data_IF_143476735569
#
_entry.id   IF_143476735569
#
_cell.length_a   1.000
_cell.length_b   1.000
_cell.length_c   1.000
_cell.angle_alpha   90.00
_cell.angle_beta   90.00
_cell.angle_gamma   90.00
#
_symmetry.space_group_name_H-M   'P 1'
#
loop_
_entity.id
_entity.type
_entity.pdbx_description
1 polymer ?
#
# COMPACT_ATOMS: atom_id res chain seq x y z
N UNK A 1 -1.38 -8.63 17.73
CA UNK A 1 -0.19 -7.97 17.03
C UNK A 1 0.40 -8.89 16.15
N UNK A 2 0.89 -8.02 15.06
CA UNK A 2 1.29 -8.54 13.88
C UNK A 2 2.81 -9.67 13.94
N UNK A 3 2.58 -11.03 13.49
CA UNK A 3 3.40 -12.19 13.81
C UNK A 3 4.63 -12.33 13.04
N UNK A 4 5.20 -11.25 11.74
CA UNK A 4 6.26 -11.15 11.52
C UNK A 4 6.22 -9.41 10.67
N UNK A 5 7.33 -9.40 10.86
CA UNK A 5 8.13 -8.13 10.92
C UNK A 5 9.48 -7.76 9.92
N UNK A 6 10.13 -6.81 8.94
CA UNK A 6 10.85 -6.36 8.74
C UNK A 6 10.89 -4.94 8.52
N UNK A 7 12.11 -4.46 8.40
CA UNK A 7 12.66 -3.57 8.06
C UNK A 7 13.55 -2.49 6.97
N UNK A 8 13.28 -1.81 6.06
CA UNK A 8 14.19 -1.79 5.40
C UNK A 8 14.40 0.06 4.99
N UNK A 9 15.77 0.58 4.41
CA UNK A 9 16.04 2.03 4.92
C UNK A 9 15.78 2.16 3.43
N UNK A 10 15.04 3.02 2.56
CA UNK A 10 15.42 3.54 1.77
C UNK A 10 15.62 5.20 1.15
N UNK A 11 16.72 5.25 0.67
CA UNK A 11 17.48 6.11 0.81
C UNK A 11 17.31 7.43 -0.17
N UNK A 12 16.45 6.99 -0.83
CA UNK A 12 15.71 8.90 -1.62
C UNK A 12 14.22 8.17 -1.66
N UNK A 13 13.65 9.05 -2.42
CA UNK A 13 12.52 9.01 -3.40
C UNK A 13 12.39 7.68 -4.32
N UNK A 14 13.67 7.90 -4.86
CA UNK A 14 13.95 6.84 -5.62
C UNK A 14 14.31 5.12 -5.29
N UNK A 15 14.63 5.61 -4.59
CA UNK A 15 15.05 4.00 -3.57
C UNK A 15 13.10 3.66 -3.21
N UNK A 16 12.69 4.45 -2.83
CA UNK A 16 10.91 4.25 -2.32
C UNK A 16 10.15 3.62 -3.66
N UNK A 17 10.66 4.67 -4.77
CA UNK A 17 10.05 3.97 -5.84
C UNK A 17 10.47 2.29 -6.43
N UNK A 18 11.52 2.13 -6.22
CA UNK A 18 12.58 1.21 -7.13
C UNK A 18 11.98 -0.09 -6.26
N UNK A 19 11.63 -0.31 -4.53
CA UNK A 19 11.26 -0.54 -3.60
C UNK A 19 9.56 -1.25 -4.12
N UNK A 20 8.65 -0.24 -4.08
CA UNK A 20 7.32 -0.60 -4.73
C UNK A 20 7.30 -1.20 -6.21
N UNK A 21 8.32 -1.08 -7.14
CA UNK A 21 8.11 -1.40 -8.18
C UNK A 21 9.26 -2.87 -8.15
N UNK A 22 9.62 -3.22 -7.59
CA UNK A 22 9.86 -4.49 -7.16
C UNK A 22 9.25 -5.72 -6.71
N UNK A 23 7.92 -4.73 -5.56
CA UNK A 23 7.47 -5.29 -4.83
C UNK A 23 5.60 -6.07 -5.90
N UNK A 24 5.49 -4.88 -6.86
CA UNK A 24 4.63 -4.87 -7.63
C UNK A 24 4.38 -6.19 -8.18
N UNK A 25 5.06 -6.98 -9.13
CA UNK A 25 5.15 -8.54 -10.15
C UNK A 25 5.11 -9.58 -8.81
N UNK A 26 4.78 -8.97 -7.19
CA UNK A 26 4.92 -11.03 -6.37
C UNK A 26 2.99 -9.85 -5.95
N UNK A 27 2.58 -9.13 -6.43
CA UNK A 27 1.38 -8.82 -5.74
C UNK A 27 -0.10 -9.76 -6.72
N UNK A 28 -1.24 -10.22 -6.22
CA UNK A 28 -2.08 -11.11 -6.62
C UNK A 28 -3.57 -10.06 -6.58
N UNK A 29 -4.97 -10.61 -6.94
CA UNK A 29 -6.13 -10.17 -6.57
C UNK A 29 -6.16 -11.02 -5.07
N UNK A 30 -6.74 -9.89 -4.64
CA UNK A 30 -7.22 -10.51 -2.87
C UNK A 30 -6.17 -9.33 -2.06
N UNK A 31 -4.58 -9.31 -2.66
CA UNK A 31 -4.04 -8.88 -1.67
C UNK A 31 -4.46 -7.28 -1.68
N UNK A 32 -4.17 -6.90 0.39
CA UNK A 32 -4.12 -5.33 0.34
C UNK A 32 -3.05 -4.99 1.51
N UNK A 33 -2.71 -4.02 0.69
CA UNK A 33 -1.36 -2.77 1.15
C UNK A 33 -1.75 -1.87 2.54
N UNK A 34 -1.42 -2.12 3.47
CA UNK A 34 -1.93 -0.76 4.46
C UNK A 34 -0.56 0.27 4.37
N UNK A 35 -1.01 1.15 3.50
CA UNK A 35 -0.06 2.41 4.29
C UNK A 35 -0.03 3.27 5.34
N UNK A 36 0.43 3.51 6.50
CA UNK A 36 0.58 4.11 7.65
C UNK A 36 2.13 5.25 7.29
N UNK A 37 2.17 6.18 7.89
CA UNK A 37 2.82 7.27 8.22
C UNK A 37 2.11 8.75 8.19
N UNK A 38 3.19 9.83 8.66
CA UNK A 38 2.63 11.45 8.62
C UNK A 38 2.11 11.47 7.23
N UNK A 39 1.99 13.01 7.47
CA UNK A 39 1.87 13.78 6.50
C UNK A 39 3.38 14.07 5.45
N UNK A 40 3.31 13.67 4.40
CA UNK A 40 4.68 13.95 3.55
C UNK A 40 6.05 12.79 3.91
N UNK A 41 5.07 11.85 4.24
CA UNK A 41 5.87 10.06 4.64
C UNK A 41 5.98 9.83 3.39
N UNK A 42 5.25 9.88 2.20
CA UNK A 42 5.45 9.38 1.15
C UNK A 42 4.81 8.10 0.63
N UNK A 43 3.70 7.74 1.55
CA UNK A 43 2.67 6.97 0.85
C UNK A 43 1.56 7.51 -0.49
N UNK A 44 1.23 8.19 -1.24
CA UNK A 44 1.10 8.77 -1.83
C UNK A 44 2.11 8.28 -3.07
N UNK A 45 3.36 8.62 -2.59
CA UNK A 45 4.73 8.48 -3.56
C UNK A 45 4.70 6.51 -4.08
N UNK A 46 4.74 6.05 -2.88
CA UNK A 46 4.87 4.57 -3.19
C UNK A 46 3.67 3.74 -3.68
N UNK A 47 2.81 4.40 -3.27
CA UNK A 47 1.54 3.94 -4.07
C UNK A 47 1.66 4.25 -5.70
N UNK A 48 1.74 5.36 -6.01
CA UNK A 48 1.97 5.73 -7.29
C UNK A 48 2.71 4.74 -8.18
N UNK A 49 4.42 4.79 -7.89
CA UNK A 49 5.32 3.95 -8.10
C UNK A 49 4.90 2.47 -8.12
N UNK A 50 3.91 2.17 -7.05
CA UNK A 50 3.39 0.60 -7.20
C UNK A 50 2.31 0.21 -8.06
N UNK A 51 1.57 1.35 -8.46
CA UNK A 51 0.49 1.20 -9.66
C UNK A 51 0.44 1.11 -10.95
N UNK A 52 1.92 2.17 -11.20
CA UNK A 52 2.54 2.49 -12.06
C UNK A 52 3.00 1.30 -12.55
N UNK A 53 4.03 -0.04 -12.02
CA UNK A 53 4.12 -0.85 -12.41
C UNK A 53 3.57 -2.14 -12.59
N UNK A 54 2.52 -2.11 -12.08
CA UNK A 54 1.43 -2.93 -12.67
C UNK A 54 0.52 -2.53 -13.51
N UNK A 55 0.24 -1.27 -14.09
CA UNK A 55 -0.57 -0.99 -15.24
C UNK A 55 -0.05 -1.89 -16.56
N UNK A 56 -0.72 -2.13 -17.53
CA UNK A 56 -0.44 -2.42 -19.26
C UNK A 56 0.13 -1.60 -19.80
N UNK A 57 -0.13 0.02 -19.67
CA UNK A 57 0.05 1.33 -20.06
C UNK A 57 0.51 2.25 -19.32
N UNK A 58 1.31 3.80 -19.40
CA UNK A 58 1.90 4.33 -18.57
C UNK A 58 0.65 5.43 -18.43
N UNK A 59 -0.02 5.44 -16.85
CA UNK A 59 -0.60 6.45 -16.63
C UNK A 59 -0.82 7.25 -15.51
N UNK A 60 -1.44 8.38 -15.34
CA UNK A 60 -1.38 9.46 -14.19
C UNK A 60 -1.81 8.89 -12.99
N UNK A 61 -1.19 8.33 -12.00
CA UNK A 61 -1.68 8.14 -10.33
C UNK A 61 -1.54 9.41 -9.58
N UNK A 62 -2.78 10.10 -9.62
CA UNK A 62 -3.07 11.27 -8.57
C UNK A 62 -3.50 10.75 -6.91
N UNK A 63 -3.07 11.79 -6.15
CA UNK A 63 -3.78 11.38 -5.03
C UNK A 63 -5.16 11.19 -4.93
N UNK A 64 -5.79 10.42 -4.25
CA UNK A 64 -7.14 9.49 -4.18
C UNK A 64 -7.95 10.81 -2.93
N UNK A 65 -7.39 11.47 -2.14
CA UNK A 65 -7.56 12.22 -1.61
C UNK A 65 -9.12 13.13 -1.40
N UNK A 66 -9.57 13.77 -2.32
CA UNK A 66 -10.19 14.21 -2.53
C UNK A 66 -11.20 13.16 -3.20
N UNK A 67 -10.81 12.11 -4.26
CA UNK A 67 -11.75 11.30 -4.19
C UNK A 67 -12.21 9.77 -3.65
N UNK A 68 -11.52 9.73 -2.58
CA UNK A 68 -11.47 8.87 -1.44
C UNK A 68 -10.53 7.38 -2.22
N UNK A 69 -11.20 6.93 -3.18
CA UNK A 69 -10.91 5.59 -4.00
C UNK A 69 -10.33 6.10 -5.58
N UNK A 70 -9.94 5.63 -6.22
CA UNK A 70 -9.10 5.50 -7.82
C UNK A 70 -9.15 3.93 -8.25
N UNK A 71 -9.45 3.66 -9.43
CA UNK A 71 -9.37 2.32 -9.37
C UNK A 71 -8.53 2.36 -10.94
N UNK A 72 -8.19 1.33 -11.28
CA UNK A 72 -6.85 0.92 -12.29
C UNK A 72 -6.88 -0.18 -13.14
N UNK A 73 -6.55 -0.51 -14.35
CA UNK A 73 -7.55 -1.11 -15.01
C UNK A 73 -5.75 -2.27 -14.76
N UNK A 74 -5.70 -2.84 -13.86
CA UNK A 74 -3.84 -3.77 -13.69
C UNK A 74 -3.81 -5.14 -14.57
N UNK A 75 -2.83 -5.09 -15.04
CA UNK A 75 -2.80 -6.43 -15.79
C UNK A 75 -3.18 -7.64 -15.47
N UNK A 76 -3.42 -8.29 -14.05
CA UNK A 76 -4.02 -8.87 -13.36
C UNK A 76 -4.95 -9.35 -12.31
N UNK A 77 -5.18 -8.08 -11.88
CA UNK A 77 -6.47 -7.72 -11.57
C UNK A 77 -6.88 -6.30 -11.43
N UNK A 78 -7.72 -5.75 -10.81
CA UNK A 78 -8.17 -4.56 -10.80
C UNK A 78 -7.28 -4.11 -9.90
N UNK A 79 -6.90 -2.93 -9.91
CA UNK A 79 -6.26 -2.21 -9.20
C UNK A 79 -6.80 -0.66 -7.71
N UNK A 80 -7.16 -0.98 -6.67
CA UNK A 80 -8.04 0.12 -6.01
C UNK A 80 -6.59 0.96 -5.28
N UNK A 81 -6.92 1.88 -5.67
CA UNK A 81 -5.69 3.37 -4.75
C UNK A 81 -7.43 3.82 -3.56
N UNK A 82 -6.76 3.54 -2.36
CA UNK A 82 -7.80 4.14 -1.30
C UNK A 82 -6.88 5.81 -0.85
N UNK A 83 -7.02 6.58 -0.43
CA UNK A 83 -6.87 7.72 0.77
C UNK A 83 -8.10 8.04 1.60
N UNK A 84 -7.80 7.48 2.85
CA UNK A 84 -9.02 7.33 3.41
C UNK A 84 -8.52 8.94 4.77
N UNK A 85 -7.88 9.72 4.09
CA UNK A 85 -7.42 11.12 4.89
C UNK A 85 -8.56 11.56 5.90
N UNK A 86 -9.38 12.70 4.36
CA UNK A 86 -10.63 12.42 4.89
C UNK A 86 -12.00 12.18 5.14
N UNK A 87 -12.21 10.86 5.65
CA UNK A 87 -12.88 9.95 5.91
C UNK A 87 -13.37 10.41 6.91
N UNK A 88 -14.72 10.35 7.27
CA UNK A 88 -15.03 10.86 8.87
C UNK A 88 -15.63 9.72 9.53
N UNK A 89 -16.24 9.18 8.79
CA UNK A 89 -17.02 7.91 9.34
C UNK A 89 -16.71 6.70 8.91
N UNK A 90 -15.77 5.52 9.35
CA UNK A 90 -15.57 3.85 8.86
C UNK A 90 -16.76 3.46 8.11
N UNK A 91 -17.97 3.64 8.46
CA UNK A 91 -18.94 2.94 8.02
C UNK A 91 -18.76 3.22 5.90
N UNK A 92 -18.32 4.64 5.64
CA UNK A 92 -18.29 4.45 4.48
C UNK A 92 -17.32 3.66 3.63
N UNK A 93 -16.42 3.42 4.25
CA UNK A 93 -15.64 2.26 3.40
C UNK A 93 -16.62 1.26 2.80
N UNK A 94 -17.65 0.77 3.60
CA UNK A 94 -18.11 0.08 2.87
C UNK A 94 -19.35 0.87 1.66
N UNK A 95 -19.85 1.68 1.53
CA UNK A 95 -19.96 2.72 0.83
C UNK A 95 -19.33 2.65 -0.73
N UNK A 96 -17.90 2.74 -0.01
CA UNK A 96 -16.82 3.18 -1.46
C UNK A 96 -16.96 1.51 -1.65
N UNK A 97 -17.44 0.35 -1.18
CA UNK A 97 -17.22 -0.66 -1.98
C UNK A 97 -16.05 -1.58 -1.63
N UNK A 98 -15.07 -1.16 -0.83
CA UNK A 98 -13.45 -1.33 -0.56
C UNK A 98 -13.51 -2.56 -0.13
N UNK A 99 -14.68 -3.37 0.98
CA UNK A 99 -14.89 -4.34 1.65
C UNK A 99 -15.09 -5.58 0.31
N UNK A 100 -15.67 -5.59 -0.74
CA UNK A 100 -15.79 -6.00 -1.54
C UNK A 100 -14.49 -6.18 -2.81
N UNK A 101 -14.20 -5.20 -3.03
CA UNK A 101 -12.57 -5.04 -3.63
C UNK A 101 -11.75 -5.94 -2.91
N UNK A 102 -11.42 -5.74 -1.03
CA UNK A 102 -10.03 -6.58 -0.58
C UNK A 102 -10.55 -8.21 -1.06
N UNK A 103 -11.53 -9.17 -1.39
CA UNK A 103 -11.54 -10.49 -1.89
C UNK A 103 -10.56 -10.67 -3.33
N UNK A 104 -11.28 -9.13 -4.33
CA UNK A 104 -10.66 -10.00 -5.75
C UNK A 104 -9.93 -8.67 -6.76
N UNK A 105 -9.80 -7.84 -5.76
CA UNK A 105 -8.86 -6.68 -6.41
C UNK A 105 -7.20 -6.76 -5.93
N UNK A 106 -6.37 -5.96 -6.53
CA UNK A 106 -5.04 -5.26 -5.59
C UNK A 106 -5.32 -3.87 -4.55
N UNK A 107 -5.58 -3.95 -3.25
CA UNK A 107 -6.24 -3.00 -2.87
C UNK A 107 -4.63 -2.10 -2.06
N UNK A 108 -4.76 -0.48 -2.56
CA UNK A 108 -3.53 0.47 -1.79
C UNK A 108 -4.34 0.97 -0.63
N UNK A 109 -4.27 1.19 1.09
CA UNK A 109 -5.25 1.80 1.64
C UNK A 109 -4.22 3.26 2.28
N UNK A 110 -4.35 4.39 2.21
CA UNK A 110 -3.51 4.96 2.53
C UNK A 110 -4.40 5.46 4.17
N UNK A 111 -3.70 5.82 5.00
CA UNK A 111 -4.65 6.00 6.22
C UNK A 111 -5.56 4.86 7.07
N UNK A 112 -4.60 3.81 7.23
CA UNK A 112 -5.41 2.62 7.43
C UNK A 112 -6.31 2.44 8.37
N UNK A 113 -5.95 3.26 9.42
CA UNK A 113 -6.85 3.29 11.11
C UNK A 113 -7.98 3.69 10.66
N UNK A 114 -8.16 4.41 9.89
CA UNK A 114 -9.68 4.54 9.19
C UNK A 114 -10.32 3.52 8.52
N UNK A 115 -10.31 2.35 8.63
CA UNK A 115 -10.31 1.35 8.57
C UNK A 115 -10.96 0.52 9.47
N UNK A 116 -10.87 0.61 10.88
CA UNK A 116 -11.28 0.19 12.10
C UNK A 116 -11.02 -1.17 12.08
N UNK A 117 -11.90 -1.95 12.59
CA UNK A 117 -12.45 -3.29 12.63
C UNK A 117 -12.62 -3.98 11.12
N UNK A 118 -12.71 -3.25 10.28
CA UNK A 118 -12.64 -3.91 8.23
C UNK A 118 -11.20 -3.88 8.01
N UNK A 119 -10.14 -3.45 8.35
CA UNK A 119 -8.88 -3.93 7.56
C UNK A 119 -9.20 -5.35 8.18
N UNK A 120 -8.54 -5.90 6.52
CA UNK A 120 -7.99 -7.53 6.40
C UNK A 120 -6.97 -7.78 7.40
N UNK A 121 -7.68 -8.52 8.11
CA UNK A 121 -6.26 -9.42 8.67
C UNK A 121 -5.14 -10.28 7.96
N UNK A 122 -5.26 -10.20 6.62
CA UNK A 122 -4.47 -10.56 6.10
C UNK A 122 -3.55 -9.82 5.17
N UNK A 123 -4.24 -8.30 5.53
CA UNK A 123 -3.08 -7.09 4.98
C UNK A 123 -1.69 -7.87 5.28
N UNK A 124 -1.16 -6.88 4.27
CA UNK A 124 0.13 -6.37 4.51
C UNK A 124 0.64 -4.63 4.85
N UNK A 125 1.52 -4.90 6.48
CA UNK A 125 1.22 -3.13 6.58
C UNK A 125 2.47 -2.34 6.53
N UNK A 126 2.55 -1.76 5.86
CA UNK A 126 4.04 -1.16 5.22
C UNK A 126 3.36 0.42 6.25
N UNK A 127 4.23 0.79 7.45
CA UNK A 127 4.53 1.71 7.68
C UNK A 127 5.97 2.80 6.89
N UNK A 128 5.71 3.98 6.69
CA UNK A 128 6.78 4.80 6.27
C UNK A 128 7.38 5.86 7.20
N UNK A 129 8.29 5.54 8.09
CA UNK A 129 8.92 6.91 9.04
C UNK A 129 10.54 7.89 8.32
N UNK A 130 10.05 8.94 8.69
CA UNK A 130 11.51 9.74 8.29
C UNK A 130 12.63 9.03 8.43
N UNK A 131 13.64 8.92 7.76
CA UNK A 131 14.70 8.60 8.00
C UNK A 131 15.69 9.30 8.50
N UNK A 132 17.17 9.16 8.64
CA UNK A 132 17.85 10.50 9.20
C UNK A 132 17.87 11.83 8.50
N UNK A 133 18.51 11.22 7.42
CA UNK A 133 18.12 12.76 6.55
C UNK A 133 16.91 13.12 5.96
N UNK A 134 16.08 14.06 5.37
CA UNK A 134 14.79 14.32 4.73
C UNK A 134 14.73 13.83 4.17
N UNK A 135 15.33 13.01 2.95
CA UNK A 135 14.60 12.18 1.62
C UNK A 135 14.81 10.75 2.26
N UNK A 136 15.42 10.23 2.80
CA UNK A 136 14.95 9.14 3.43
C UNK A 136 13.84 8.66 3.95
N UNK A 137 13.37 6.96 4.15
CA UNK A 137 12.56 6.45 4.69
C UNK A 137 12.75 5.52 5.36
N UNK A 138 12.29 5.63 6.42
CA UNK A 138 12.72 3.79 6.99
C UNK A 138 11.23 2.81 7.03
N UNK A 139 11.43 1.99 6.09
CA UNK A 139 10.30 1.52 5.58
C UNK A 139 9.97 0.11 7.09
N UNK A 140 8.65 0.14 7.58
CA UNK A 140 8.66 -0.96 8.56
C UNK A 140 7.65 -1.84 7.63
N UNK A 141 7.87 -3.43 7.03
CA UNK A 141 6.58 -4.14 7.17
C UNK A 141 6.36 -4.79 8.28
N UNK A 142 4.97 -5.08 8.41
CA UNK A 142 4.06 -6.26 9.15
C UNK A 142 3.10 -6.80 9.00
N UNK A 143 2.99 -8.23 8.89
CA UNK A 143 2.02 -9.20 8.36
C UNK A 143 1.54 -10.35 9.34
N UNK A 144 0.92 -10.83 9.17
CA UNK A 144 0.55 -12.20 10.07
C UNK A 144 -0.07 -13.43 8.91
N UNK A 145 -0.36 -12.92 7.78
CA UNK A 145 -0.76 -13.89 7.27
C UNK A 145 0.42 -14.79 6.05
N UNK A 146 0.93 -15.91 6.67
CA UNK A 146 1.98 -16.91 5.91
C UNK A 146 2.41 -16.54 4.31
N UNK A 147 1.28 -16.30 3.75
CA UNK A 147 1.17 -16.04 2.16
C UNK A 147 2.24 -14.48 1.94
N UNK A 148 2.39 -13.76 2.99
CA UNK A 148 3.40 -12.80 2.67
C UNK A 148 4.62 -13.33 2.86
N UNK A 149 5.05 -14.51 3.41
CA UNK A 149 5.96 -14.31 4.01
C UNK A 149 7.55 -14.81 2.79
N UNK A 150 7.04 -15.65 2.29
CA UNK A 150 7.93 -15.95 0.94
C UNK A 150 8.13 -14.61 -0.12
N UNK A 151 7.38 -13.78 -0.22
CA UNK A 151 7.16 -12.42 -1.19
C UNK A 151 7.62 -11.99 -0.81
N UNK A 152 7.28 -11.20 1.08
CA UNK A 152 8.39 -9.93 1.26
C UNK A 152 9.76 -10.05 1.92
N UNK A 153 9.95 -11.39 2.29
CA UNK A 153 11.48 -11.56 2.66
C UNK A 153 12.25 -11.96 1.45
N UNK A 154 12.06 -12.08 0.43
CA UNK A 154 13.04 -11.86 -0.97
C UNK A 154 13.06 -10.32 -0.77
N UNK A 155 12.54 -9.47 -0.55
CA UNK A 155 12.08 -8.02 -1.19
C UNK A 155 13.08 -7.68 0.29
N UNK A 156 13.21 -8.01 1.42
CA UNK A 156 14.11 -6.94 2.40
C UNK A 156 15.51 -7.52 2.42
N UNK A 157 15.73 -8.47 2.02
CA UNK A 157 17.39 -9.38 1.33
C UNK A 157 18.07 -8.25 0.55
N UNK A 158 19.01 -7.78 0.95
CA UNK A 158 19.90 -6.88 -0.33
C UNK A 158 20.75 -8.09 -0.79
#
# INVERSE_FOLDING_TARGET
>A
MPEHSATKQLSSPDATCAFAQAMAPLLKAGDVILLSGGVGAGKTHFARCLIQALLPAPEDVPSPTYTLVQTYPGKTAEIWHADLYRLSDPFEVIELGLTEAFSDAICLVEWPDRLADMAPKTALCLALEPGEEDDQRLLRLSWSDANWNDRVEGLCHD
#
